data_IF_032743661658
#
_entry.id   IF_032743661658
#
_cell.length_a   1.000
_cell.length_b   1.000
_cell.length_c   1.000
_cell.angle_alpha   90.00
_cell.angle_beta   90.00
_cell.angle_gamma   90.00
#
_symmetry.space_group_name_H-M   'P 1'
#
loop_
_entity.id
_entity.type
_entity.pdbx_description
1 polymer ?
#
# COMPACT_ATOMS: atom_id res chain seq x y z
N UNK A 1 -11.21 -13.03 -11.87
CA UNK A 1 -10.83 -11.88 -10.86
C UNK A 1 -12.18 -11.34 -10.18
N UNK A 2 -12.75 -11.73 -8.37
CA UNK A 2 -14.05 -11.10 -8.42
C UNK A 2 -14.40 -9.73 -8.33
N UNK A 3 -14.96 -9.38 -8.62
CA UNK A 3 -15.04 -7.49 -8.29
C UNK A 3 -14.78 -7.01 -7.18
N UNK A 4 -14.55 -7.88 -5.86
CA UNK A 4 -13.71 -7.76 -4.84
C UNK A 4 -12.86 -7.74 -5.34
N UNK A 5 -11.56 -8.34 -5.68
CA UNK A 5 -10.12 -8.49 -6.06
C UNK A 5 -10.00 -7.09 -6.88
N UNK A 6 -10.84 -6.59 -7.84
CA UNK A 6 -10.47 -5.44 -8.66
C UNK A 6 -10.56 -3.86 -7.75
N UNK A 7 -11.65 -3.92 -7.06
CA UNK A 7 -11.66 -3.43 -5.63
C UNK A 7 -10.47 -3.27 -4.76
N UNK A 8 -10.50 -3.87 -4.37
CA UNK A 8 -8.88 -4.11 -3.66
C UNK A 8 -7.23 -3.44 -4.41
N UNK A 9 -7.28 -4.16 -5.72
CA UNK A 9 -6.49 -3.88 -6.86
C UNK A 9 -6.37 -2.35 -7.19
N UNK A 10 -7.38 -1.48 -7.22
CA UNK A 10 -7.56 -0.08 -7.24
C UNK A 10 -7.21 0.69 -5.92
N UNK A 11 -8.05 0.22 -5.14
CA UNK A 11 -7.35 1.13 -4.02
C UNK A 11 -5.54 0.71 -3.92
N UNK A 12 -5.22 -0.52 -3.58
CA UNK A 12 -3.59 -0.84 -4.18
C UNK A 12 -3.13 0.29 -5.00
N UNK A 13 -3.30 0.29 -6.02
CA UNK A 13 -2.71 1.31 -7.22
C UNK A 13 -2.97 2.68 -6.80
N UNK A 14 -4.11 3.27 -5.81
CA UNK A 14 -4.38 4.27 -5.56
C UNK A 14 -3.26 4.95 -4.70
N UNK A 15 -3.32 4.06 -3.52
CA UNK A 15 -2.20 4.63 -2.57
C UNK A 15 -0.68 4.17 -2.79
N UNK A 16 -0.30 3.00 -3.99
CA UNK A 16 0.72 3.17 -4.82
C UNK A 16 1.05 4.75 -5.01
N UNK A 17 0.34 5.21 -6.18
CA UNK A 17 0.05 6.60 -6.64
C UNK A 17 0.15 7.77 -5.88
N UNK A 18 -0.45 7.71 -4.81
CA UNK A 18 -0.25 8.49 -3.67
C UNK A 18 1.24 8.92 -2.83
N UNK A 19 1.70 8.12 -2.50
CA UNK A 19 2.98 7.20 -1.68
C UNK A 19 3.92 7.76 -2.72
N UNK A 20 3.87 7.59 -4.54
CA UNK A 20 4.77 7.69 -5.62
C UNK A 20 4.68 9.95 -5.52
N UNK A 21 3.83 10.29 -4.77
CA UNK A 21 3.80 11.48 -5.35
C UNK A 21 3.87 12.25 -4.31
N UNK A 22 3.74 13.89 -4.71
CA UNK A 22 4.78 15.23 -4.05
C UNK A 22 4.14 14.88 -2.31
N UNK A 23 2.90 14.10 -2.22
CA UNK A 23 2.66 14.37 -0.34
C UNK A 23 3.06 13.20 0.59
N UNK A 24 3.37 11.83 -0.41
CA UNK A 24 3.59 10.87 0.18
C UNK A 24 5.26 9.97 0.00
N UNK A 25 5.96 11.22 -0.85
CA UNK A 25 7.18 11.03 -0.91
C UNK A 25 8.44 10.71 -0.35
N UNK A 26 7.83 11.81 1.00
CA UNK A 26 8.57 11.91 2.06
C UNK A 26 8.57 10.62 2.76
N UNK A 27 7.43 10.28 2.48
CA UNK A 27 7.43 8.61 4.15
C UNK A 27 7.61 7.95 2.88
N UNK A 28 8.48 7.71 1.77
CA UNK A 28 9.12 6.87 1.31
C UNK A 28 11.09 7.07 0.74
N UNK A 29 10.78 8.12 1.42
CA UNK A 29 12.24 8.73 1.50
C UNK A 29 12.54 8.38 2.74
N UNK A 30 11.86 8.52 3.52
CA UNK A 30 12.37 7.91 5.06
C UNK A 30 12.61 6.17 5.20
N UNK A 31 12.12 5.94 4.17
CA UNK A 31 12.03 3.91 4.10
C UNK A 31 13.26 3.55 3.87
N UNK A 32 14.31 2.56 4.07
CA UNK A 32 15.62 2.40 3.47
C UNK A 32 15.17 1.62 2.42
N UNK A 33 16.48 1.23 1.22
CA UNK A 33 15.56 0.62 0.11
C UNK A 33 15.43 -0.92 0.52
N UNK A 34 14.23 -2.18 0.09
CA UNK A 34 13.39 -3.06 0.93
C UNK A 34 12.98 -2.97 2.09
N UNK A 35 13.43 -1.94 2.73
CA UNK A 35 12.72 -1.56 4.08
C UNK A 35 10.90 -1.97 3.85
N UNK A 36 10.32 -2.11 4.88
CA UNK A 36 8.74 -2.60 4.82
C UNK A 36 7.78 -1.54 6.06
N UNK A 37 7.08 -0.64 5.22
CA UNK A 37 5.66 -0.51 6.60
C UNK A 37 4.41 -1.18 6.17
N UNK A 38 3.72 -1.39 7.51
CA UNK A 38 2.79 -1.77 7.40
C UNK A 38 1.64 -0.81 7.89
N UNK A 39 0.78 -0.89 7.29
CA UNK A 39 -0.67 0.35 7.92
C UNK A 39 -1.74 -0.92 7.56
N UNK A 40 -2.25 -0.28 9.17
CA UNK A 40 -3.48 -1.35 9.24
C UNK A 40 -4.64 -0.58 9.23
N UNK A 41 -5.58 -0.06 8.71
CA UNK A 41 -6.83 0.48 8.72
C UNK A 41 -8.04 -0.50 8.53
N UNK A 42 -9.12 -0.06 9.00
CA UNK A 42 -10.66 -0.90 8.61
C UNK A 42 -10.09 -1.96 8.33
N UNK A 43 -10.26 -3.18 8.91
CA UNK A 43 -9.33 -4.81 8.74
C UNK A 43 -9.06 -4.44 7.54
N UNK A 44 -8.39 -3.64 6.94
CA UNK A 44 -7.40 -3.97 5.83
C UNK A 44 -5.88 -3.33 5.97
N UNK A 45 -4.95 -4.70 6.08
CA UNK A 45 -3.46 -4.38 5.97
C UNK A 45 -3.12 -3.87 4.80
N UNK A 46 -2.01 -2.88 4.72
CA UNK A 46 -1.15 -2.67 3.30
C UNK A 46 0.16 -2.72 3.91
N UNK A 47 1.09 -3.26 3.11
CA UNK A 47 2.25 -3.70 3.45
C UNK A 47 2.79 -2.71 1.92
N UNK A 48 3.58 -1.95 2.46
CA UNK A 48 4.04 -0.89 1.73
C UNK A 48 5.86 -1.29 1.66
N UNK A 49 6.29 -1.53 0.46
CA UNK A 49 7.54 -1.66 0.63
C UNK A 49 8.09 -0.71 -0.38
N UNK A 50 9.58 -0.36 -0.07
CA UNK A 50 10.62 0.67 -1.02
C UNK A 50 11.09 -0.32 -2.31
N UNK A 51 11.09 -0.40 -3.13
CA UNK A 51 11.70 -1.06 -4.17
C UNK A 51 12.22 -0.34 -5.27
N UNK A 52 13.40 0.44 -5.83
CA UNK A 52 13.86 1.03 -7.03
C UNK A 52 13.56 2.47 -6.38
N UNK A 53 13.63 2.69 -5.36
CA UNK A 53 13.25 4.15 -4.81
C UNK A 53 11.50 4.61 -5.13
N UNK A 54 10.90 3.53 -5.33
CA UNK A 54 9.87 4.01 -5.35
C UNK A 54 8.74 2.35 -4.61
N UNK A 55 7.55 3.56 -4.03
CA UNK A 55 6.25 2.43 -3.18
C UNK A 55 6.04 1.38 -3.67
N UNK A 56 5.78 0.41 -3.45
CA UNK A 56 5.32 -1.18 -4.19
C UNK A 56 4.24 -1.28 -2.78
N UNK A 57 3.07 -1.40 -3.32
CA UNK A 57 1.84 -1.38 -2.38
C UNK A 57 1.49 -3.02 -2.56
N UNK A 58 1.11 -3.23 -1.83
CA UNK A 58 -0.07 -4.94 -1.35
C UNK A 58 -0.73 -5.13 -0.15
N UNK A 59 -1.78 -5.69 -0.58
CA UNK A 59 -2.86 -5.65 0.81
C UNK A 59 -2.80 -7.09 1.29
N UNK A 60 -2.61 -7.40 2.50
CA UNK A 60 -2.36 -8.81 3.16
C UNK A 60 -3.34 -9.23 3.46
N UNK A 61 -4.29 -8.74 4.23
CA UNK A 61 -5.36 -9.09 5.14
C UNK A 61 -6.39 -8.00 5.00
N UNK A 62 -7.63 -8.47 4.85
CA UNK A 62 -8.88 -8.37 5.01
C UNK A 62 -9.34 -8.53 6.50
N UNK A 63 -10.22 -8.36 7.50
CA UNK A 63 -10.98 -8.63 7.93
C UNK A 63 -12.06 -7.85 7.67
N UNK A 64 -12.91 -9.02 7.56
CA UNK A 64 -14.36 -8.38 7.09
C UNK A 64 -15.40 -7.98 9.09
N UNK A 65 -15.21 -7.11 8.87
CA UNK A 65 -15.86 -7.08 10.77
C UNK A 65 -17.69 -7.41 10.12
N UNK A 66 -17.96 -8.69 10.91
CA UNK A 66 -19.15 -9.70 10.87
C UNK A 66 -20.29 -8.86 10.79
#
# INVERSE_FOLDING_TARGET
>A
MSLREQNLQKIAENYSKYLNGPLGRAVIDDLDEGETCMIRSEGKTFKITKTGGVAKVRILRYETEK
#
